data_IF_562604924353
#
_entry.id   IF_562604924353
#
_cell.length_a   1.000
_cell.length_b   1.000
_cell.length_c   1.000
_cell.angle_alpha   90.00
_cell.angle_beta   90.00
_cell.angle_gamma   90.00
#
_symmetry.space_group_name_H-M   'P 1'
#
loop_
_entity.id
_entity.type
_entity.pdbx_description
1 polymer ?
#
# COMPACT_ATOMS: atom_id res chain seq x y z
N UNK A 1 -21.63 -29.81 28.99
CA UNK A 1 -20.62 -30.55 27.51
C UNK A 1 -20.32 -29.32 27.36
N UNK A 2 -19.00 -28.96 27.02
CA UNK A 2 -18.50 -28.02 27.21
C UNK A 2 -18.06 -27.72 25.54
N UNK A 3 -18.93 -26.72 24.35
CA UNK A 3 -18.94 -27.04 23.03
C UNK A 3 -17.33 -26.90 22.50
N UNK A 4 -16.79 -27.15 21.43
CA UNK A 4 -15.79 -27.42 20.68
C UNK A 4 -14.87 -26.02 20.13
N UNK A 5 -15.43 -25.27 20.24
CA UNK A 5 -15.38 -23.81 19.71
C UNK A 5 -15.25 -23.10 20.53
N UNK A 6 -14.61 -21.82 20.92
CA UNK A 6 -12.88 -21.87 20.18
C UNK A 6 -12.41 -22.86 20.76
N UNK A 7 -11.92 -23.56 20.25
CA UNK A 7 -10.30 -24.67 21.07
C UNK A 7 -9.03 -24.11 22.26
N UNK A 8 -8.71 -22.90 21.35
CA UNK A 8 -7.61 -21.86 22.09
C UNK A 8 -8.15 -21.02 23.14
N UNK A 9 -9.67 -20.95 23.72
CA UNK A 9 -9.79 -20.25 24.63
C UNK A 9 -11.24 -20.98 25.38
N UNK A 10 -11.09 -21.48 26.96
CA UNK A 10 -12.08 -22.30 27.52
C UNK A 10 -12.98 -21.32 28.13
N UNK A 11 -12.68 -19.67 28.53
CA UNK A 11 -13.64 -18.97 28.44
C UNK A 11 -14.46 -18.88 28.18
N UNK A 12 -13.86 -18.35 26.50
CA UNK A 12 -14.91 -18.38 25.83
C UNK A 12 -15.86 -19.17 25.24
N UNK A 13 -15.25 -20.73 25.10
CA UNK A 13 -15.68 -22.04 24.95
C UNK A 13 -16.98 -22.15 26.21
N UNK A 14 -16.98 -21.86 27.11
CA UNK A 14 -18.35 -21.88 28.04
C UNK A 14 -19.47 -20.71 27.64
N UNK A 15 -19.00 -19.82 27.07
CA UNK A 15 -20.09 -18.50 26.85
C UNK A 15 -21.27 -19.68 26.14
N UNK A 16 -22.71 -19.18 26.59
CA UNK A 16 -23.76 -19.76 26.42
C UNK A 16 -24.17 -19.16 25.17
N UNK A 17 -23.77 -18.07 24.91
CA UNK A 17 -24.43 -17.08 24.40
C UNK A 17 -23.70 -17.01 22.65
N UNK A 18 -24.59 -16.48 21.90
CA UNK A 18 -24.17 -16.07 20.29
C UNK A 18 -22.93 -15.56 20.42
N UNK A 19 -22.35 -14.70 21.54
CA UNK A 19 -21.39 -13.70 21.49
C UNK A 19 -19.50 -14.88 21.39
N UNK A 20 -20.07 -15.79 22.04
CA UNK A 20 -18.86 -16.84 21.57
C UNK A 20 -18.30 -17.19 20.47
N UNK A 21 -19.44 -17.06 19.21
CA UNK A 21 -19.29 -17.44 18.08
C UNK A 21 -18.17 -16.33 17.21
N UNK A 22 -18.72 -15.18 17.90
CA UNK A 22 -18.60 -13.71 16.88
C UNK A 22 -16.83 -13.62 17.76
N UNK A 23 -16.51 -13.51 19.32
CA UNK A 23 -15.49 -13.25 19.64
C UNK A 23 -14.05 -14.18 19.49
N UNK A 24 -15.05 -15.84 18.93
CA UNK A 24 -13.98 -16.99 18.96
C UNK A 24 -13.57 -16.71 17.22
N UNK A 25 -14.38 -16.25 16.49
CA UNK A 25 -13.90 -15.65 15.00
C UNK A 25 -12.71 -14.63 15.54
N UNK A 26 -13.34 -13.40 15.79
CA UNK A 26 -12.22 -12.18 16.11
C UNK A 26 -10.56 -12.07 16.49
N UNK A 27 -10.62 -13.16 17.91
CA UNK A 27 -9.63 -13.09 18.75
C UNK A 27 -8.64 -14.92 17.97
N UNK A 28 -9.19 -15.00 16.94
CA UNK A 28 -8.28 -16.56 16.29
C UNK A 28 -7.09 -16.04 15.80
N UNK A 29 -6.70 -14.74 16.17
CA UNK A 29 -5.32 -14.36 15.50
C UNK A 29 -4.63 -13.91 16.38
N UNK A 30 -4.95 -13.47 17.53
CA UNK A 30 -4.99 -12.92 18.73
C UNK A 30 -3.76 -13.82 19.34
N UNK A 31 -2.74 -14.39 19.39
CA UNK A 31 -2.20 -15.92 19.54
C UNK A 31 -1.78 -15.58 21.09
N UNK A 32 -1.61 -14.09 21.36
CA UNK A 32 -0.79 -13.82 22.13
C UNK A 32 -1.89 -14.25 23.59
N UNK A 33 -3.46 -13.99 23.29
CA UNK A 33 -4.17 -14.05 24.23
C UNK A 33 -5.00 -15.03 24.19
N UNK A 34 -4.20 -16.49 23.63
CA UNK A 34 -4.40 -18.09 23.82
C UNK A 34 -4.20 -19.21 24.75
N UNK A 35 -5.16 -19.66 25.48
CA UNK A 35 -5.14 -20.49 26.49
C UNK A 35 -3.67 -21.20 26.43
N UNK A 36 -2.69 -21.07 27.46
CA UNK A 36 -1.59 -21.40 28.06
C UNK A 36 -0.44 -21.42 26.82
N UNK A 37 -0.44 -20.53 26.00
CA UNK A 37 0.31 -19.89 24.93
C UNK A 37 2.06 -19.70 26.04
N UNK A 38 3.45 -20.49 24.87
CA UNK A 38 4.58 -19.99 25.00
C UNK A 38 4.84 -19.47 24.05
N UNK A 39 6.02 -18.42 24.92
CA UNK A 39 6.52 -17.11 23.58
C UNK A 39 7.28 -18.04 22.21
N UNK A 40 7.89 -19.34 22.47
CA UNK A 40 8.01 -20.00 21.48
C UNK A 40 7.34 -20.33 20.47
N UNK A 41 5.89 -21.35 20.97
CA UNK A 41 4.94 -21.24 20.49
C UNK A 41 3.96 -20.18 19.60
N UNK A 42 4.09 -19.20 19.94
CA UNK A 42 3.67 -18.04 19.25
C UNK A 42 4.40 -17.55 17.80
N UNK A 43 5.73 -17.31 18.13
CA UNK A 43 6.63 -16.99 17.05
C UNK A 43 6.43 -18.47 15.87
N UNK A 44 6.39 -19.52 16.41
CA UNK A 44 5.97 -20.71 15.51
C UNK A 44 5.44 -20.61 14.50
N UNK A 45 3.85 -19.90 15.03
CA UNK A 45 2.40 -19.71 14.82
C UNK A 45 2.65 -19.02 13.75
N UNK A 46 3.20 -18.28 14.67
CA UNK A 46 3.36 -16.22 13.58
C UNK A 46 4.21 -17.01 11.96
N UNK A 47 5.40 -17.78 12.16
CA UNK A 47 5.86 -17.59 11.29
C UNK A 47 5.45 -18.61 10.23
N UNK A 48 4.56 -20.36 10.60
CA UNK A 48 4.05 -20.48 9.70
C UNK A 48 2.79 -19.58 9.38
N UNK A 49 2.06 -18.81 9.86
CA UNK A 49 1.25 -18.35 9.18
C UNK A 49 1.37 -17.41 8.48
N UNK A 50 2.83 -16.45 8.17
CA UNK A 50 3.63 -16.31 7.28
C UNK A 50 3.69 -16.93 5.58
N UNK A 51 3.55 -18.03 6.20
CA UNK A 51 3.95 -19.06 5.09
C UNK A 51 2.88 -19.33 4.25
N UNK A 52 1.70 -19.06 5.21
CA UNK A 52 0.17 -19.89 4.58
C UNK A 52 -0.32 -18.28 3.77
N UNK A 53 0.12 -17.21 4.23
CA UNK A 53 -0.45 -16.09 3.63
C UNK A 53 0.38 -16.05 2.20
N UNK A 54 1.55 -16.04 2.32
CA UNK A 54 2.77 -16.33 1.28
C UNK A 54 1.65 -17.08 0.11
N UNK A 55 1.56 -18.61 0.80
CA UNK A 55 0.57 -19.23 -0.55
C UNK A 55 -0.13 -18.78 -1.24
N UNK A 56 -1.16 -17.69 -0.17
CA UNK A 56 -2.28 -17.48 -0.67
C UNK A 56 -1.69 -16.20 -1.56
N UNK A 57 -0.84 -15.66 -1.26
CA UNK A 57 -0.72 -14.72 -2.46
C UNK A 57 -0.52 -15.56 -3.92
N UNK A 58 0.50 -16.53 -3.91
CA UNK A 58 1.03 -17.39 -4.63
C UNK A 58 -0.32 -17.78 -5.56
N UNK A 59 -0.90 -18.17 -5.31
CA UNK A 59 -2.43 -18.65 -5.65
C UNK A 59 -3.17 -18.07 -6.03
N UNK A 60 -3.44 -16.35 -5.63
CA UNK A 60 -3.89 -15.63 -5.88
C UNK A 60 -3.30 -14.77 -7.41
N UNK A 61 -1.97 -14.93 -7.15
CA UNK A 61 -1.01 -14.38 -8.78
C UNK A 61 -1.57 -15.47 -9.53
N UNK A 62 -1.31 -16.57 -8.89
CA UNK A 62 -1.31 -17.45 -10.42
C UNK A 62 -3.03 -17.96 -10.57
N UNK A 63 -3.81 -17.67 -10.15
CA UNK A 63 -5.34 -17.25 -10.44
C UNK A 63 -5.19 -16.50 -11.78
N UNK A 64 -4.88 -15.48 -11.07
CA UNK A 64 -4.97 -14.37 -12.50
C UNK A 64 -4.26 -15.04 -13.84
N UNK A 65 -2.35 -15.04 -13.66
CA UNK A 65 -2.54 -15.42 -14.79
C UNK A 65 -3.45 -16.45 -15.17
N UNK A 66 -4.01 -17.63 -14.72
CA UNK A 66 -4.62 -19.21 -15.31
C UNK A 66 -5.98 -18.18 -16.30
N UNK A 67 -6.64 -17.14 -15.39
CA UNK A 67 -8.04 -16.63 -16.00
C UNK A 67 -7.29 -15.88 -17.67
N UNK A 68 -6.65 -15.00 -17.12
CA UNK A 68 -6.00 -14.06 -18.62
C UNK A 68 -5.65 -15.03 -19.49
N UNK A 69 -4.61 -16.19 -19.14
CA UNK A 69 -4.06 -17.22 -20.24
C UNK A 69 -5.42 -18.67 -20.78
N UNK A 70 -6.51 -18.85 -19.94
CA UNK A 70 -7.44 -19.72 -20.34
C UNK A 70 -8.43 -19.06 -20.92
N UNK A 71 -9.22 -17.52 -20.16
CA UNK A 71 -10.41 -17.12 -20.98
C UNK A 71 -9.53 -15.23 -21.03
N UNK A 72 -8.71 -15.06 -21.25
CA UNK A 72 -8.57 -13.50 -21.65
C UNK A 72 -7.72 -13.72 -22.85
N UNK A 73 -7.80 -12.24 -23.54
CA UNK A 73 -7.25 -11.49 -25.00
C UNK A 73 -6.04 -11.58 -24.70
N UNK A 74 -5.24 -11.91 -24.45
CA UNK A 74 -3.84 -11.13 -23.79
C UNK A 74 -3.10 -11.34 -25.88
N UNK A 75 -3.04 -11.70 -26.06
CA UNK A 75 -2.23 -12.12 -27.56
C UNK A 75 -2.79 -10.86 -28.50
N UNK A 76 -4.80 -11.24 -28.40
CA UNK A 76 -4.97 -10.23 -29.40
C UNK A 76 -5.05 -8.76 -28.81
N UNK A 77 -4.67 -8.28 -27.11
CA UNK A 77 -4.77 -6.81 -27.15
C UNK A 77 -3.01 -6.89 -27.37
N UNK A 78 -2.05 -7.76 -27.13
CA UNK A 78 -0.19 -6.91 -27.45
C UNK A 78 -0.53 -6.77 -29.15
N UNK A 79 -1.07 -7.12 -29.79
CA UNK A 79 -1.30 -6.76 -30.98
C UNK A 79 -1.59 -5.46 -31.39
N UNK A 80 -3.06 -5.27 -30.43
CA UNK A 80 -3.36 -3.36 -30.63
C UNK A 80 -3.86 -2.98 -29.17
N UNK A 81 -2.77 -2.44 -28.16
CA UNK A 81 -3.26 -2.36 -26.93
C UNK A 81 -4.25 -1.27 -26.56
N UNK A 82 -3.80 -0.22 -28.14
CA UNK A 82 -4.86 0.88 -27.03
C UNK A 82 -6.30 1.29 -27.53
N UNK A 83 -6.80 0.04 -28.63
CA UNK A 83 -8.15 -0.22 -28.69
C UNK A 83 -8.73 -1.39 -28.59
N UNK A 84 -7.77 -2.52 -28.04
CA UNK A 84 -8.53 -3.78 -27.63
C UNK A 84 -8.20 -3.18 -26.18
N UNK A 85 -9.77 -3.96 -25.38
CA UNK A 85 -10.03 -3.83 -23.77
C UNK A 85 -9.40 -5.00 -23.61
N UNK A 86 -8.38 -5.07 -22.60
CA UNK A 86 -8.13 -6.25 -21.83
C UNK A 86 -9.28 -6.92 -21.07
N UNK A 87 -9.38 -8.16 -21.04
CA UNK A 87 -10.30 -9.12 -20.45
C UNK A 87 -9.73 -9.74 -19.15
N UNK A 88 -10.50 -9.86 -18.14
CA UNK A 88 -9.91 -10.04 -16.59
C UNK A 88 -10.29 -12.04 -16.79
N UNK A 89 -11.59 -12.35 -16.69
CA UNK A 89 -12.50 -13.38 -16.86
C UNK A 89 -14.07 -13.74 -17.47
N UNK A 90 -13.94 -14.76 -18.09
CA UNK A 90 -15.23 -15.10 -17.95
C UNK A 90 -16.91 -14.72 -17.06
N UNK A 91 -17.56 -14.58 -17.60
CA UNK A 91 -18.73 -14.40 -16.38
C UNK A 91 -19.71 -15.59 -16.64
N UNK A 92 -19.76 -16.51 -15.50
CA UNK A 92 -20.95 -17.54 -15.97
C UNK A 92 -21.64 -17.23 -14.54
N UNK A 93 -22.93 -16.54 -14.81
CA UNK A 93 -23.73 -16.21 -13.93
C UNK A 93 -25.29 -16.74 -14.81
N UNK A 94 -26.06 -17.82 -13.97
CA UNK A 94 -26.86 -18.25 -14.52
C UNK A 94 -28.35 -17.86 -14.21
N UNK A 95 -28.11 -16.36 -12.95
CA UNK A 95 -29.50 -15.62 -13.34
C UNK A 95 -29.20 -14.33 -14.01
N UNK A 96 -28.13 -13.96 -15.05
CA UNK A 96 -28.46 -13.14 -16.49
C UNK A 96 -29.62 -13.58 -17.36
N UNK A 97 -30.14 -12.43 -17.34
CA UNK A 97 -31.36 -12.32 -18.64
C UNK A 97 -30.58 -12.03 -19.35
N UNK A 98 -30.94 -12.81 -20.71
CA UNK A 98 -30.30 -12.33 -22.46
C UNK A 98 -29.92 -11.17 -22.38
N UNK A 99 -30.39 -9.90 -21.87
CA UNK A 99 -30.17 -8.53 -22.14
C UNK A 99 -28.87 -8.39 -21.60
N UNK A 100 -28.79 -9.30 -20.35
CA UNK A 100 -27.23 -8.93 -19.83
C UNK A 100 -26.36 -9.81 -19.61
N UNK A 101 -26.54 -11.06 -20.60
CA UNK A 101 -25.52 -11.21 -21.08
C UNK A 101 -25.14 -10.88 -22.65
N UNK A 102 -25.75 -9.84 -23.52
CA UNK A 102 -25.93 -9.63 -24.75
C UNK A 102 -24.74 -8.03 -24.34
N UNK A 103 -25.11 -7.19 -23.10
CA UNK A 103 -24.26 -6.59 -22.85
C UNK A 103 -23.15 -6.45 -22.00
N UNK A 104 -22.76 -7.95 -21.54
CA UNK A 104 -21.47 -8.41 -20.57
C UNK A 104 -20.71 -8.70 -21.95
N UNK A 105 -21.22 -9.01 -23.49
CA UNK A 105 -20.60 -9.84 -24.03
C UNK A 105 -19.62 -9.13 -24.91
N UNK A 106 -18.44 -8.41 -24.53
CA UNK A 106 -17.91 -7.47 -24.72
C UNK A 106 -16.16 -7.71 -25.25
N UNK A 107 -15.44 -6.92 -25.88
CA UNK A 107 -14.22 -7.26 -26.27
C UNK A 107 -13.93 -7.96 -27.58
N UNK A 108 -14.85 -8.14 -28.35
CA UNK A 108 -14.36 -9.48 -29.25
C UNK A 108 -14.87 -11.00 -28.73
N UNK A 109 -15.25 -10.87 -27.59
CA UNK A 109 -15.12 -12.42 -26.99
C UNK A 109 -16.77 -12.82 -27.38
N UNK A 110 -17.45 -14.36 -27.26
CA UNK A 110 -17.94 -15.21 -27.37
C UNK A 110 -19.16 -15.50 -26.57
N UNK A 111 -18.76 -14.90 -25.42
CA UNK A 111 -19.70 -14.62 -24.19
C UNK A 111 -19.37 -13.93 -23.28
N UNK A 112 -20.39 -13.33 -22.31
CA UNK A 112 -19.82 -12.49 -20.99
C UNK A 112 -18.71 -12.30 -20.66
N UNK A 113 -18.10 -11.47 -20.16
CA UNK A 113 -17.01 -11.20 -19.74
C UNK A 113 -16.64 -9.99 -19.31
N UNK A 114 -15.44 -9.95 -17.92
CA UNK A 114 -15.14 -8.88 -17.44
C UNK A 114 -13.89 -7.89 -17.58
N UNK A 115 -14.13 -6.69 -17.85
CA UNK A 115 -13.07 -5.87 -18.55
C UNK A 115 -11.89 -5.46 -17.15
N UNK A 116 -10.35 -6.06 -17.72
CA UNK A 116 -9.15 -5.48 -16.47
C UNK A 116 -9.02 -4.16 -16.58
N UNK A 117 -9.02 -4.10 -15.05
CA UNK A 117 -8.55 -2.93 -14.83
C UNK A 117 -7.83 -2.55 -13.45
N UNK A 118 -6.69 -3.61 -13.76
CA UNK A 118 -5.64 -4.10 -12.34
C UNK A 118 -4.35 -3.93 -13.17
N UNK A 119 -4.41 -3.64 -14.59
CA UNK A 119 -2.95 -3.27 -15.09
C UNK A 119 -2.02 -4.15 -15.12
N UNK A 120 -2.35 -5.57 -15.33
CA UNK A 120 -1.53 -7.15 -15.24
C UNK A 120 -1.01 -6.95 -16.54
N UNK A 121 -2.19 -6.98 -17.74
CA UNK A 121 -1.70 -6.81 -18.72
C UNK A 121 -0.27 -6.21 -19.48
N UNK A 122 -0.54 -4.52 -18.76
CA UNK A 122 0.49 -4.03 -19.04
C UNK A 122 1.40 -4.28 -18.31
N UNK A 123 1.66 -4.87 -16.86
CA UNK A 123 2.80 -4.91 -16.39
C UNK A 123 3.43 -6.24 -17.12
N UNK A 124 2.78 -7.33 -17.78
CA UNK A 124 3.02 -8.35 -18.22
C UNK A 124 4.17 -8.34 -19.67
N UNK A 125 3.50 -7.07 -20.27
CA UNK A 125 3.92 -6.92 -21.98
C UNK A 125 5.36 -6.30 -21.23
N UNK A 126 6.23 -5.50 -20.25
CA UNK A 126 7.29 -4.84 -20.19
C UNK A 126 7.95 -5.41 -19.43
N UNK A 127 7.82 -6.75 -18.64
CA UNK A 127 8.62 -7.90 -18.44
C UNK A 127 8.78 -9.04 -19.60
N UNK A 128 10.05 -9.43 -19.46
CA UNK A 128 10.45 -10.45 -21.26
C UNK A 128 10.09 -11.63 -20.89
N UNK A 129 8.72 -12.32 -20.51
CA UNK A 129 8.07 -13.45 -21.03
C UNK A 129 8.01 -13.46 -22.51
N UNK A 130 9.65 -13.90 -22.73
CA UNK A 130 9.07 -14.92 -24.22
C UNK A 130 8.07 -15.67 -24.22
N UNK A 131 7.48 -16.21 -25.50
CA UNK A 131 6.02 -16.24 -25.74
C UNK A 131 5.94 -17.85 -25.10
N UNK A 132 7.37 -18.87 -25.03
CA UNK A 132 7.29 -20.12 -24.37
C UNK A 132 7.84 -20.22 -23.24
N UNK A 133 7.78 -19.33 -22.30
CA UNK A 133 8.22 -19.53 -21.02
C UNK A 133 6.36 -19.21 -20.21
N UNK A 134 5.27 -18.47 -20.51
CA UNK A 134 4.29 -18.43 -19.72
C UNK A 134 3.57 -20.27 -19.39
N UNK A 135 3.72 -20.71 -20.42
CA UNK A 135 2.96 -22.23 -20.53
C UNK A 135 4.04 -23.28 -19.59
N UNK A 136 5.44 -22.69 -20.13
CA UNK A 136 6.10 -24.01 -19.32
C UNK A 136 6.93 -23.60 -18.32
N UNK A 137 6.39 -22.55 -17.32
CA UNK A 137 6.85 -21.80 -16.47
C UNK A 137 5.66 -22.39 -15.53
N UNK A 138 4.19 -21.95 -16.06
CA UNK A 138 2.79 -22.57 -15.29
C UNK A 138 3.05 -24.18 -14.92
N UNK A 139 2.97 -24.89 -16.27
CA UNK A 139 3.16 -26.32 -16.20
C UNK A 139 4.25 -27.10 -14.84
N UNK A 140 5.74 -26.16 -14.86
CA UNK A 140 6.21 -27.16 -14.43
C UNK A 140 6.31 -26.51 -13.16
N UNK A 141 5.76 -25.63 -12.48
CA UNK A 141 5.28 -25.51 -11.41
C UNK A 141 4.11 -26.27 -10.62
N UNK A 142 3.44 -26.40 -11.54
CA UNK A 142 1.82 -26.94 -10.91
C UNK A 142 2.63 -28.54 -11.15
N UNK A 143 3.41 -29.36 -11.41
CA UNK A 143 3.75 -30.36 -11.09
C UNK A 143 4.72 -30.50 -10.05
N UNK A 144 5.25 -29.41 -9.65
CA UNK A 144 6.16 -29.22 -7.81
C UNK A 144 5.44 -29.37 -7.08
N UNK A 145 4.26 -28.98 -7.17
CA UNK A 145 3.17 -28.30 -6.34
C UNK A 145 2.23 -29.52 -5.87
N UNK A 146 1.53 -30.49 -6.90
CA UNK A 146 0.30 -31.38 -6.95
C UNK A 146 0.90 -32.64 -6.34
N UNK A 147 2.38 -33.08 -6.41
CA UNK A 147 2.81 -34.26 -5.94
C UNK A 147 3.67 -33.60 -4.31
N UNK A 148 3.38 -32.63 -4.19
CA UNK A 148 3.91 -31.99 -2.78
C UNK A 148 3.13 -32.26 -1.71
N UNK A 149 3.24 -33.05 -1.17
CA UNK A 149 3.54 -33.77 0.34
C UNK A 149 3.49 -32.79 1.67
N UNK A 150 3.78 -31.38 1.08
CA UNK A 150 4.41 -30.11 1.39
C UNK A 150 3.56 -29.77 2.67
N UNK A 151 2.47 -29.77 2.79
CA UNK A 151 1.37 -30.04 4.01
C UNK A 151 1.65 -31.11 4.75
N UNK A 152 1.60 -32.35 4.92
CA UNK A 152 1.24 -33.12 5.46
C UNK A 152 2.68 -33.79 5.76
N UNK A 153 3.94 -33.95 5.42
CA UNK A 153 5.10 -34.14 5.81
C UNK A 153 5.57 -32.85 6.56
N UNK A 154 5.49 -32.30 6.48
CA UNK A 154 5.97 -30.71 7.27
C UNK A 154 5.71 -30.86 9.30
N UNK A 155 4.70 -31.01 9.02
CA UNK A 155 3.82 -31.60 10.54
C UNK A 155 4.93 -31.80 11.53
N UNK A 156 5.93 -33.41 11.25
CA UNK A 156 6.53 -33.90 12.38
C UNK A 156 8.21 -33.29 12.19
N UNK A 157 8.49 -33.38 10.88
CA UNK A 157 9.94 -32.87 10.61
C UNK A 157 10.55 -31.31 11.27
N UNK A 158 9.75 -30.32 10.79
CA UNK A 158 10.36 -28.89 11.44
C UNK A 158 10.25 -28.29 12.66
N UNK A 159 9.52 -29.72 13.34
CA UNK A 159 9.35 -29.85 14.95
C UNK A 159 10.39 -30.16 15.24
N UNK A 160 11.56 -30.51 14.72
CA UNK A 160 13.12 -31.01 14.78
C UNK A 160 13.98 -29.85 14.73
N UNK A 161 13.67 -29.06 13.87
CA UNK A 161 14.42 -27.27 13.45
C UNK A 161 14.81 -26.90 15.35
N UNK A 162 15.46 -27.21 16.00
CA UNK A 162 16.32 -26.33 16.85
C UNK A 162 16.27 -25.13 16.68
N UNK A 163 14.95 -24.17 16.39
CA UNK A 163 15.29 -22.66 16.59
C UNK A 163 15.27 -21.82 17.80
N UNK A 164 16.15 -22.10 18.52
CA UNK A 164 16.36 -22.05 19.66
C UNK A 164 16.08 -20.39 19.62
N UNK A 165 15.53 -19.64 20.49
CA UNK A 165 15.09 -18.23 20.43
C UNK A 165 16.24 -17.18 20.18
N UNK A 166 17.03 -17.41 20.18
CA UNK A 166 17.84 -16.65 19.47
C UNK A 166 17.96 -16.38 18.35
N UNK A 167 17.46 -17.64 17.45
CA UNK A 167 17.16 -17.40 15.92
C UNK A 167 16.15 -16.31 15.64
N UNK A 168 15.35 -16.14 16.16
CA UNK A 168 13.83 -15.39 16.00
C UNK A 168 14.20 -14.05 16.43
N UNK A 169 15.47 -13.87 17.88
CA UNK A 169 15.09 -12.71 17.98
C UNK A 169 16.57 -11.74 17.28
N UNK A 170 16.13 -10.74 16.33
CA UNK A 170 16.48 -10.27 15.58
C UNK A 170 18.19 -9.53 15.82
N UNK A 171 18.96 -10.46 15.79
CA UNK A 171 20.50 -10.69 15.37
C UNK A 171 21.15 -9.50 14.42
N UNK A 172 22.09 -9.01 14.48
CA UNK A 172 22.16 -8.21 13.10
C UNK A 172 22.84 -9.18 11.95
N UNK A 173 22.96 -10.56 12.16
CA UNK A 173 23.21 -11.63 11.36
C UNK A 173 22.11 -11.52 10.32
N UNK A 174 20.68 -11.10 10.97
CA UNK A 174 19.66 -11.58 9.88
C UNK A 174 19.35 -10.60 9.11
N UNK A 175 19.33 -9.09 10.21
CA UNK A 175 19.31 -8.29 9.35
C UNK A 175 20.36 -7.82 8.10
N UNK A 176 22.00 -8.24 8.18
CA UNK A 176 22.14 -8.62 7.07
C UNK A 176 22.32 -9.58 5.81
N UNK A 177 22.08 -10.81 6.32
CA UNK A 177 21.08 -11.54 5.26
C UNK A 177 19.91 -11.30 4.56
N UNK A 178 19.34 -10.96 5.27
CA UNK A 178 17.86 -10.16 4.40
C UNK A 178 18.52 -9.23 3.44
N UNK A 179 19.31 -8.48 4.21
CA UNK A 179 19.73 -7.37 3.36
C UNK A 179 20.48 -7.68 1.96
N UNK A 180 21.58 -8.28 2.33
CA UNK A 180 22.60 -8.84 1.27
C UNK A 180 21.87 -9.87 0.16
N UNK A 181 21.07 -10.58 1.06
CA UNK A 181 20.54 -11.64 0.02
C UNK A 181 18.97 -11.64 -0.76
N UNK A 182 18.66 -10.84 -0.14
CA UNK A 182 17.06 -9.96 -0.61
C UNK A 182 17.25 -9.46 -1.57
N UNK A 183 17.86 -8.14 -1.03
CA UNK A 183 17.87 -6.86 -1.74
C UNK A 183 19.64 -6.24 -2.69
N UNK A 184 20.71 -7.05 -1.99
CA UNK A 184 21.53 -7.24 -2.95
C UNK A 184 22.91 -8.05 -3.05
N UNK A 185 22.12 -9.22 -3.44
CA UNK A 185 22.79 -10.63 -5.04
C UNK A 185 22.37 -10.42 -6.41
N UNK A 186 23.24 -10.80 -6.83
CA UNK A 186 23.14 -10.18 -8.33
C UNK A 186 22.20 -10.82 -9.79
N UNK A 187 21.62 -9.40 -9.97
CA UNK A 187 21.05 -9.73 -11.58
C UNK A 187 20.52 -11.11 -12.19
N UNK A 188 20.43 -12.15 -11.84
CA UNK A 188 19.47 -12.87 -12.17
C UNK A 188 17.90 -13.27 -11.45
N UNK A 189 17.62 -12.51 -10.30
CA UNK A 189 16.17 -12.23 -9.35
C UNK A 189 15.89 -10.91 -9.72
N UNK A 190 16.72 -9.86 -9.83
CA UNK A 190 16.02 -8.55 -10.21
C UNK A 190 14.76 -8.35 -11.11
N UNK A 191 15.12 -9.49 -11.83
CA UNK A 191 13.79 -9.21 -12.98
C UNK A 191 12.61 -10.30 -12.67
N UNK A 192 12.68 -10.38 -11.69
CA UNK A 192 11.50 -12.10 -11.20
C UNK A 192 11.12 -11.88 -9.81
N UNK A 193 11.81 -10.52 -9.00
CA UNK A 193 11.29 -10.40 -7.79
C UNK A 193 11.01 -8.94 -7.51
N UNK A 194 11.48 -8.13 -8.59
CA UNK A 194 11.03 -6.26 -8.59
C UNK A 194 9.52 -6.70 -8.48
N UNK A 195 8.43 -7.23 -9.06
CA UNK A 195 7.10 -7.73 -9.30
C UNK A 195 6.76 -8.05 -8.11
N UNK A 196 6.67 -8.79 -6.83
CA UNK A 196 6.39 -8.95 -5.43
C UNK A 196 6.13 -8.25 -4.38
N UNK A 197 7.53 -7.58 -3.91
CA UNK A 197 7.71 -7.22 -2.77
C UNK A 197 7.55 -5.59 -2.77
N UNK A 198 7.20 -4.95 -3.03
CA UNK A 198 6.77 -3.41 -2.89
C UNK A 198 5.57 -2.95 -2.31
N UNK A 199 5.77 -3.74 -1.14
CA UNK A 199 4.38 -3.47 -0.08
C UNK A 199 5.25 -3.47 1.15
N UNK A 200 5.88 -2.19 1.53
CA UNK A 200 5.61 -1.82 2.66
C UNK A 200 5.17 -0.15 3.14
N UNK A 201 4.42 0.26 4.18
CA UNK A 201 3.59 1.41 3.68
C UNK A 201 4.22 2.89 3.56
N UNK A 202 5.37 3.30 3.52
CA UNK A 202 6.17 4.14 3.53
C UNK A 202 6.84 4.02 2.34
N UNK A 203 7.00 3.01 1.61
CA UNK A 203 7.55 2.82 0.08
C UNK A 203 6.71 2.72 -0.51
N UNK A 204 5.03 2.01 -0.35
CA UNK A 204 4.45 2.21 -1.62
C UNK A 204 3.60 3.84 -2.11
N UNK A 205 3.52 4.67 -1.23
CA UNK A 205 3.45 5.88 -1.97
C UNK A 205 4.69 6.86 -2.73
N UNK A 206 6.10 6.48 -2.08
CA UNK A 206 7.11 6.84 -2.74
C UNK A 206 6.64 6.02 -4.20
N UNK A 207 6.77 4.54 -4.10
CA UNK A 207 6.28 4.14 -5.52
C UNK A 207 5.40 4.66 -6.49
N UNK A 208 4.51 5.15 -5.51
CA UNK A 208 3.02 5.71 -6.04
C UNK A 208 3.64 6.93 -7.24
N UNK A 209 4.08 7.39 -6.05
CA UNK A 209 4.65 8.71 -6.69
C UNK A 209 5.51 8.35 -7.79
N UNK A 210 6.24 8.06 -7.68
CA UNK A 210 7.31 7.37 -8.55
C UNK A 210 6.81 6.51 -9.65
N UNK A 211 5.87 5.77 -9.73
CA UNK A 211 5.07 5.71 -10.58
C UNK A 211 4.12 6.03 -11.71
N UNK A 212 3.27 7.35 -11.01
CA UNK A 212 3.01 7.98 -11.62
C UNK A 212 3.42 8.97 -12.23
N UNK A 213 4.58 9.36 -12.04
CA UNK A 213 5.62 10.66 -12.43
C UNK A 213 6.63 9.81 -13.36
N UNK A 214 7.23 8.62 -12.83
CA UNK A 214 8.37 8.13 -13.42
C UNK A 214 7.89 6.99 -14.06
N UNK A 215 7.10 6.71 -15.40
CA UNK A 215 6.71 5.47 -15.75
C UNK A 215 7.09 4.48 -15.95
N UNK A 216 6.63 3.35 -15.75
CA UNK A 216 8.04 1.62 -15.76
C UNK A 216 6.88 0.90 -16.80
N UNK A 217 5.52 1.04 -17.08
CA UNK A 217 4.73 0.60 -18.25
C UNK A 217 4.07 1.56 -19.43
N UNK A 218 4.48 1.40 -20.11
CA UNK A 218 4.04 1.29 -21.65
C UNK A 218 2.37 1.88 -21.82
N UNK A 219 1.31 2.41 -21.82
CA UNK A 219 0.43 2.58 -22.25
C UNK A 219 -0.46 2.69 -20.76
N UNK A 220 -0.13 2.70 -19.76
CA UNK A 220 -1.31 2.77 -19.11
C UNK A 220 -1.48 4.30 -18.46
N UNK A 221 -0.69 4.93 -18.78
CA UNK A 221 -0.61 6.80 -19.08
C UNK A 221 -2.07 7.31 -19.81
N UNK A 222 -2.01 6.25 -20.83
CA UNK A 222 -3.12 6.17 -22.13
C UNK A 222 -4.49 5.84 -21.29
N UNK A 223 -4.54 4.68 -20.52
CA UNK A 223 -6.12 4.47 -20.06
C UNK A 223 -6.46 5.20 -18.56
N UNK A 224 -7.17 5.72 -18.86
CA UNK A 224 -7.94 6.62 -17.52
C UNK A 224 -8.44 6.04 -16.55
N UNK A 225 -9.49 4.89 -17.19
CA UNK A 225 -10.00 3.90 -15.84
C UNK A 225 -9.10 3.35 -15.27
N UNK A 226 -7.65 2.71 -16.04
CA UNK A 226 -6.57 1.97 -15.28
C UNK A 226 -5.61 3.04 -14.38
N UNK A 227 -5.32 3.80 -14.82
CA UNK A 227 -4.81 4.94 -13.61
C UNK A 227 -5.30 5.60 -12.66
N UNK A 228 -6.80 5.34 -13.05
CA UNK A 228 -7.41 6.19 -11.60
C UNK A 228 -7.65 4.65 -11.00
N UNK A 229 -8.21 3.61 -11.17
CA UNK A 229 -8.20 2.21 -10.22
C UNK A 229 -7.05 2.00 -9.28
N UNK A 230 -5.92 2.26 -10.15
CA UNK A 230 -4.31 1.51 -9.53
C UNK A 230 -4.62 2.70 -7.98
N UNK A 231 -4.71 3.94 -8.73
CA UNK A 231 -4.03 5.10 -7.75
C UNK A 231 -5.30 5.55 -6.44
N UNK A 232 -6.21 4.62 -6.23
CA UNK A 232 -7.44 4.64 -5.64
C UNK A 232 -6.70 3.40 -4.85
N UNK A 233 -6.87 2.34 -5.29
CA UNK A 233 -6.45 0.73 -4.60
C UNK A 233 -5.39 1.23 -4.15
N UNK A 234 -4.40 1.52 -4.37
CA UNK A 234 -3.19 1.75 -3.36
C UNK A 234 -2.72 2.70 -2.38
N UNK A 235 -3.40 3.71 -2.41
CA UNK A 235 -4.30 4.52 -1.23
C UNK A 235 -4.95 3.71 -0.24
N UNK A 236 -6.18 3.20 -0.83
CA UNK A 236 -6.51 2.52 0.32
C UNK A 236 -5.97 1.40 0.85
N UNK A 237 -5.26 0.58 0.16
CA UNK A 237 -4.34 -0.09 0.90
C UNK A 237 -3.53 0.44 2.12
N UNK A 238 -2.79 1.49 1.20
CA UNK A 238 -1.68 2.21 2.27
C UNK A 238 -2.44 2.56 3.32
N UNK A 239 -3.23 3.26 3.20
CA UNK A 239 -4.46 3.78 4.47
C UNK A 239 -4.69 2.39 5.14
N UNK A 240 -5.04 1.62 5.05
CA UNK A 240 -5.25 0.12 5.92
C UNK A 240 -4.26 -0.07 6.30
N UNK A 241 -2.73 -0.13 5.91
CA UNK A 241 -1.78 -0.39 6.61
C UNK A 241 -1.30 0.53 7.62
N UNK A 242 -1.59 1.65 7.12
CA UNK A 242 -0.64 3.05 8.60
C UNK A 242 -1.48 2.82 9.78
N UNK A 243 -2.94 2.59 9.84
CA UNK A 243 -3.57 2.48 11.28
C UNK A 243 -3.28 1.50 12.05
N UNK A 244 -2.89 -0.16 12.28
CA UNK A 244 -2.96 -0.75 12.81
C UNK A 244 -1.17 -0.56 13.21
N UNK A 245 -0.61 -0.19 12.50
CA UNK A 245 0.90 -0.27 13.01
C UNK A 245 1.18 0.91 14.11
N UNK A 246 0.09 1.76 14.10
CA UNK A 246 0.62 2.66 15.27
C UNK A 246 -0.39 2.26 16.60
N UNK A 247 -1.17 1.38 16.39
CA UNK A 247 -1.76 0.84 17.77
C UNK A 247 -1.19 -0.57 18.05
N UNK A 248 -0.26 -1.22 17.23
CA UNK A 248 0.54 -2.55 18.11
C UNK A 248 1.35 -2.61 19.15
N UNK A 249 1.79 -1.47 19.75
CA UNK A 249 2.56 -1.66 20.31
C UNK A 249 2.75 -0.53 21.76
N UNK A 250 1.50 -0.63 21.87
CA UNK A 250 1.45 0.55 22.77
C UNK A 250 1.39 0.40 24.68
N UNK A 251 0.11 -0.68 24.68
CA UNK A 251 -0.61 -1.44 25.89
C UNK A 251 0.61 -2.62 26.56
N UNK A 252 0.73 -3.48 26.04
CA UNK A 252 1.01 -4.94 26.58
C UNK A 252 2.54 -5.03 26.39
N UNK A 253 3.69 -4.47 25.85
CA UNK A 253 4.83 -5.41 25.82
C UNK A 253 5.89 -4.14 26.44
N UNK A 254 5.19 -2.54 26.71
CA UNK A 254 6.07 -1.45 27.31
C UNK A 254 6.39 -1.64 28.94
N UNK A 255 8.06 -1.83 28.72
CA UNK A 255 7.96 -1.46 30.60
C UNK A 255 8.84 -0.46 30.95
N UNK A 256 8.57 0.47 31.85
CA UNK A 256 9.16 1.54 32.24
C UNK A 256 10.70 1.23 32.68
N UNK A 257 10.70 0.36 33.34
CA UNK A 257 12.23 0.11 34.52
C UNK A 257 13.51 -0.22 33.26
N UNK A 258 12.78 -0.80 32.22
CA UNK A 258 14.33 -1.34 30.51
C UNK A 258 14.16 0.25 30.41
N UNK A 259 13.15 0.75 29.97
CA UNK A 259 13.45 2.18 29.11
C UNK A 259 13.37 3.25 30.15
N UNK A 260 14.04 3.37 31.28
CA UNK A 260 14.41 4.93 31.96
C UNK A 260 15.38 5.71 31.45
N UNK A 261 15.14 6.61 31.37
CA UNK A 261 16.11 7.96 30.50
C UNK A 261 16.08 8.15 29.17
N UNK A 262 15.73 6.77 28.60
CA UNK A 262 15.16 6.70 27.01
C UNK A 262 14.87 7.24 26.18
N UNK A 263 15.07 7.65 24.81
CA UNK A 263 13.79 8.54 24.16
C UNK A 263 12.56 8.43 23.91
N UNK A 264 12.02 6.87 24.52
CA UNK A 264 10.86 6.37 24.75
C UNK A 264 10.10 7.27 25.58
N UNK A 265 11.11 7.13 26.74
CA UNK A 265 10.30 7.30 28.31
C UNK A 265 10.20 9.32 28.20
N UNK A 266 11.23 10.04 27.67
CA UNK A 266 11.13 11.17 27.54
C UNK A 266 9.77 11.52 26.68
N UNK A 267 9.50 11.04 25.86
CA UNK A 267 8.32 11.39 24.90
C UNK A 267 7.22 11.38 25.71
N UNK A 268 7.16 10.15 26.27
CA UNK A 268 5.99 9.57 27.08
C UNK A 268 5.45 10.80 28.06
N UNK A 269 6.72 11.18 28.46
CA UNK A 269 6.89 12.32 29.69
C UNK A 269 6.10 13.53 29.08
N UNK A 270 6.82 14.04 28.10
CA UNK A 270 6.01 15.13 27.02
C UNK A 270 4.66 15.20 26.32
N UNK A 271 3.82 13.63 26.78
CA UNK A 271 3.08 13.21 25.67
C UNK A 271 1.88 14.56 25.07
N UNK A 272 1.69 15.21 26.23
CA UNK A 272 0.57 16.54 26.78
C UNK A 272 1.13 17.59 25.71
N UNK A 273 2.18 17.82 25.29
CA UNK A 273 2.65 18.88 24.61
C UNK A 273 2.90 18.45 23.40
N UNK A 274 2.81 17.16 22.69
CA UNK A 274 3.18 16.58 21.59
C UNK A 274 1.49 16.18 20.96
N UNK A 275 0.94 16.05 21.52
CA UNK A 275 -0.96 16.02 21.17
C UNK A 275 -1.30 17.39 21.46
N UNK A 276 -1.16 18.36 21.99
CA UNK A 276 -1.46 19.55 21.81
C UNK A 276 -1.28 20.51 21.04
N UNK A 277 0.21 20.08 20.40
CA UNK A 277 0.55 20.82 19.07
C UNK A 277 -0.25 20.65 18.07
N UNK A 278 -0.17 19.15 17.66
CA UNK A 278 -0.97 18.36 17.00
C UNK A 278 -2.44 18.98 16.77
N UNK A 279 -2.96 18.94 17.83
CA UNK A 279 -4.19 19.63 17.89
C UNK A 279 -4.61 20.73 17.41
N UNK A 280 -3.32 21.99 17.81
CA UNK A 280 -3.10 23.27 17.18
C UNK A 280 -2.86 23.36 15.80
N UNK A 281 -1.85 22.49 15.11
CA UNK A 281 -2.07 22.31 13.67
C UNK A 281 -3.47 21.73 13.34
N UNK A 282 -4.09 20.93 13.26
CA UNK A 282 -5.31 20.58 13.03
C UNK A 282 -5.93 21.57 12.95
N UNK A 283 -6.47 22.55 14.02
CA UNK A 283 -7.49 23.48 14.10
C UNK A 283 -7.67 24.73 12.91
N UNK A 284 -5.48 24.81 13.35
CA UNK A 284 -4.94 26.23 12.36
C UNK A 284 -5.25 25.93 10.91
N UNK A 285 -5.11 24.41 10.13
CA UNK A 285 -5.41 24.07 9.02
C UNK A 285 -7.29 24.01 8.30
N UNK A 286 -7.59 23.48 9.75
CA UNK A 286 -9.02 23.51 9.92
C UNK A 286 -9.67 24.40 9.45
N UNK A 287 -9.59 25.60 10.28
CA UNK A 287 -9.91 26.73 10.03
C UNK A 287 -9.84 27.72 9.07
N UNK A 288 -8.70 27.77 8.64
CA UNK A 288 -7.71 28.42 7.30
C UNK A 288 -8.37 27.78 6.26
N UNK A 289 -8.74 26.75 5.87
CA UNK A 289 -8.61 25.71 4.58
C UNK A 289 -10.14 25.69 4.68
N UNK A 290 -10.98 25.34 5.00
CA UNK A 290 -12.34 25.55 5.44
C UNK A 290 -12.88 26.97 4.98
N UNK A 291 -12.38 27.75 5.68
CA UNK A 291 -12.65 29.48 5.63
C UNK A 291 -12.40 29.94 3.97
N UNK A 292 -11.38 29.76 3.82
CA UNK A 292 -11.27 29.89 2.39
C UNK A 292 -12.22 29.24 1.36
N UNK A 293 -12.30 28.47 1.25
CA UNK A 293 -13.36 27.38 0.42
C UNK A 293 -14.83 28.38 0.45
N UNK A 294 -15.25 28.24 2.63
CA UNK A 294 -16.31 29.04 2.34
C UNK A 294 -16.44 30.38 1.32
N UNK A 295 -15.39 31.30 1.59
CA UNK A 295 -15.29 32.64 1.31
C UNK A 295 -15.09 32.52 -0.18
N UNK A 296 -14.54 31.76 -0.75
CA UNK A 296 -14.75 31.23 -2.17
C UNK A 296 -16.14 30.90 -3.09
N UNK A 297 -17.04 30.36 -2.33
CA UNK A 297 -18.14 29.89 -2.70
C UNK A 297 -18.75 30.99 -2.55
N UNK A 298 -18.89 31.57 -1.35
CA UNK A 298 -20.00 33.00 -0.97
C UNK A 298 -19.48 33.90 -1.88
N UNK A 299 -18.02 34.18 -2.49
CA UNK A 299 -17.72 34.76 -3.51
C UNK A 299 -18.70 34.71 -4.79
N UNK A 300 -18.05 33.56 -5.11
CA UNK A 300 -18.49 32.73 -6.77
C UNK A 300 -20.78 33.09 -6.87
N UNK A 301 -21.57 32.90 -5.19
CA UNK A 301 -22.70 32.71 -5.73
C UNK A 301 -23.09 33.83 -5.31
N UNK A 302 -22.16 35.17 -4.56
CA UNK A 302 -22.60 36.31 -5.01
C UNK A 302 -22.26 36.83 -6.58
N UNK A 303 -21.57 36.68 -7.36
CA UNK A 303 -21.03 36.70 -8.88
C UNK A 303 -20.12 37.85 -9.08
N UNK A 304 -19.67 37.69 -7.25
CA UNK A 304 -18.05 38.64 -7.81
C UNK A 304 -16.99 37.45 -7.31
N UNK A 305 -16.46 36.46 -8.83
CA UNK A 305 -15.31 36.06 -8.72
C UNK A 305 -14.32 36.64 -8.71
N UNK A 306 -13.64 37.99 -8.51
CA UNK A 306 -12.68 38.03 -8.47
C UNK A 306 -12.27 38.55 -7.32
N UNK A 307 -13.33 38.57 -6.41
CA UNK A 307 -13.05 38.88 -5.01
C UNK A 307 -12.87 37.56 -4.34
N UNK A 308 -12.27 36.38 -4.78
CA UNK A 308 -12.18 35.12 -4.06
C UNK A 308 -10.51 35.24 -3.85
N UNK A 309 -10.02 34.64 -2.57
CA UNK A 309 -8.89 34.52 -2.41
C UNK A 309 -7.99 33.11 -2.97
N UNK A 310 -7.53 33.40 -4.04
CA UNK A 310 -6.64 32.58 -4.95
C UNK A 310 -4.75 32.43 -4.44
N UNK A 311 -4.80 31.61 -3.85
CA UNK A 311 -2.72 31.69 -3.26
C UNK A 311 -2.42 31.05 -4.27
N UNK A 312 -1.43 31.40 -5.03
CA UNK A 312 -0.38 30.14 -5.99
C UNK A 312 0.70 29.60 -4.90
N UNK A 313 0.43 28.11 -5.15
CA UNK A 313 1.72 27.53 -4.60
C UNK A 313 3.08 27.88 -5.27
N UNK A 314 3.53 28.95 -4.78
CA UNK A 314 5.17 29.40 -5.20
C UNK A 314 5.73 28.06 -4.69
N UNK A 315 6.40 27.79 -3.89
CA UNK A 315 7.04 26.65 -3.38
C UNK A 315 6.93 25.20 -3.66
N UNK A 316 5.74 24.79 -4.52
CA UNK A 316 5.44 23.52 -4.90
C UNK A 316 5.99 24.19 -6.53
N UNK A 317 5.71 25.36 -7.38
CA UNK A 317 6.11 25.86 -8.36
C UNK A 317 7.68 26.06 -8.63
N UNK A 318 8.21 26.87 -7.48
CA UNK A 318 9.67 26.75 -7.61
C UNK A 318 10.24 25.48 -7.42
N UNK A 319 9.89 24.01 -6.41
CA UNK A 319 10.59 23.01 -6.77
C UNK A 319 10.01 22.21 -8.43
N UNK A 320 9.32 22.97 -8.83
CA UNK A 320 9.06 22.24 -10.27
C UNK A 320 10.16 22.63 -11.47
N UNK A 321 10.49 24.13 -11.16
CA UNK A 321 11.31 24.91 -11.96
C UNK A 321 12.71 24.68 -11.39
N UNK A 322 12.84 23.82 -10.31
CA UNK A 322 14.29 23.74 -9.74
C UNK A 322 14.59 22.41 -10.72
N UNK A 323 13.60 21.35 -11.25
CA UNK A 323 13.53 20.11 -11.70
C UNK A 323 13.58 20.44 -13.50
N UNK A 324 13.66 21.55 -13.70
CA UNK A 324 13.63 22.14 -15.13
C UNK A 324 12.24 22.27 -16.15
N UNK A 325 11.33 22.78 -15.24
CA UNK A 325 9.96 23.25 -15.82
C UNK A 325 9.97 24.65 -15.99
N UNK A 326 10.09 24.77 -16.72
CA UNK A 326 10.41 26.30 -17.70
C UNK A 326 8.78 27.30 -17.48
N UNK A 327 7.72 26.62 -17.16
CA UNK A 327 6.74 27.45 -17.44
C UNK A 327 6.50 28.66 -16.63
N UNK A 328 6.96 28.58 -15.27
CA UNK A 328 6.90 29.15 -13.98
C UNK A 328 7.56 30.46 -13.71
N UNK A 329 8.43 30.35 -15.19
CA UNK A 329 9.82 32.04 -15.28
C UNK A 329 10.55 31.61 -14.34
N UNK A 330 10.74 31.16 -12.84
CA UNK A 330 11.66 30.93 -11.96
C UNK A 330 13.39 30.13 -13.29
N UNK A 331 14.13 31.14 -12.75
CA UNK A 331 15.70 30.41 -13.09
C UNK A 331 16.05 30.41 -12.04
N UNK A 332 16.41 28.72 -11.90
CA UNK A 332 16.99 28.33 -10.62
C UNK A 332 17.41 26.48 -11.49
N UNK A 333 18.44 26.46 -10.67
CA UNK A 333 18.59 25.30 -10.81
C UNK A 333 19.31 24.49 -12.28
N UNK A 334 18.17 23.57 -12.64
CA UNK A 334 17.95 22.62 -13.49
C UNK A 334 17.08 23.70 -14.79
N UNK A 335 16.24 24.87 -14.45
CA UNK A 335 15.96 25.20 -15.41
C UNK A 335 17.25 26.98 -16.01
N UNK A 336 18.04 27.00 -15.25
CA UNK A 336 19.08 27.83 -15.65
C UNK A 336 20.07 27.07 -16.53
N UNK A 337 19.96 27.09 -17.37
CA UNK A 337 21.12 26.61 -18.56
C UNK A 337 22.33 26.75 -18.21
N UNK A 338 22.78 28.04 -17.25
CA UNK A 338 23.93 27.94 -17.17
C UNK A 338 24.53 27.33 -15.61
N UNK A 339 23.79 26.96 -14.96
CA UNK A 339 23.81 26.43 -13.75
C UNK A 339 24.90 25.00 -13.89
N UNK A 340 25.56 24.87 -12.77
CA UNK A 340 26.49 23.77 -12.23
C UNK A 340 25.96 22.40 -12.42
N UNK A 341 24.42 22.09 -11.93
CA UNK A 341 23.74 21.28 -12.08
C UNK A 341 23.00 21.19 -13.09
N UNK A 342 23.09 22.25 -14.09
CA UNK A 342 22.90 21.94 -15.57
C UNK A 342 23.69 21.32 -16.66
N UNK A 343 25.12 21.50 -16.25
CA UNK A 343 26.15 21.35 -16.35
C UNK A 343 26.31 20.06 -16.30
N UNK A 344 26.01 19.12 -15.62
CA UNK A 344 26.83 18.29 -15.23
C UNK A 344 25.61 16.98 -15.65
N UNK A 345 24.45 17.26 -16.02
CA UNK A 345 23.63 16.69 -16.38
C UNK A 345 23.53 16.35 -18.23
N UNK A 346 23.74 16.94 -18.61
CA UNK A 346 23.48 17.72 -20.51
C UNK A 346 23.87 16.63 -21.08
N UNK A 347 24.58 15.50 -20.34
CA UNK A 347 25.25 14.57 -21.23
C UNK A 347 24.22 13.23 -21.46
N UNK A 348 23.67 13.35 -20.63
CA UNK A 348 23.24 11.85 -20.29
C UNK A 348 21.73 11.68 -20.14
N UNK A 349 20.99 12.18 -18.80
CA UNK A 349 19.92 12.23 -18.53
C UNK A 349 19.23 13.16 -18.76
N UNK A 350 19.60 14.62 -18.70
CA UNK A 350 18.80 15.94 -18.64
C UNK A 350 18.29 16.17 -20.26
N UNK A 351 18.80 16.09 -21.10
CA UNK A 351 18.10 16.08 -22.56
C UNK A 351 16.48 15.50 -22.44
N UNK A 352 16.14 14.16 -22.49
CA UNK A 352 15.72 13.47 -22.35
C UNK A 352 14.30 13.92 -21.00
N UNK A 353 14.66 14.65 -19.92
CA UNK A 353 14.34 14.73 -18.88
C UNK A 353 13.45 16.46 -19.11
N UNK A 354 14.34 16.99 -19.64
CA UNK A 354 13.90 18.32 -19.91
C UNK A 354 12.93 18.66 -20.63
N UNK A 355 12.93 17.24 -22.01
CA UNK A 355 11.35 17.10 -22.58
C UNK A 355 10.29 16.96 -21.93
N UNK A 356 10.44 15.52 -21.60
CA UNK A 356 9.22 14.95 -20.84
C UNK A 356 8.51 15.84 -19.72
N UNK A 357 10.06 17.00 -19.10
CA UNK A 357 9.17 17.41 -17.98
C UNK A 357 8.45 18.89 -18.08
N UNK A 358 9.00 19.15 -19.88
CA UNK A 358 8.22 20.53 -20.57
C UNK A 358 6.95 19.88 -21.12
N UNK A 359 6.68 18.61 -21.52
CA UNK A 359 5.74 18.35 -22.06
C UNK A 359 4.39 18.78 -21.59
N UNK A 360 3.51 19.37 -21.96
CA UNK A 360 1.99 18.76 -21.72
C UNK A 360 1.43 18.27 -22.00
N UNK A 361 1.47 17.05 -22.62
CA UNK A 361 0.84 15.58 -22.60
C UNK A 361 1.30 14.57 -21.99
N UNK A 362 2.06 14.88 -21.15
CA UNK A 362 1.95 14.13 -20.17
C UNK A 362 1.66 14.22 -18.41
N UNK A 363 1.95 13.16 -17.63
CA UNK A 363 1.00 13.66 -16.31
C UNK A 363 2.65 13.97 -15.34
N UNK A 364 3.90 14.13 -16.00
CA UNK A 364 5.19 14.55 -15.49
C UNK A 364 4.89 15.95 -14.56
N UNK A 365 5.17 16.02 -13.65
CA UNK A 365 5.03 17.22 -12.75
C UNK A 365 4.00 18.61 -13.30
N UNK A 366 2.77 18.30 -13.55
CA UNK A 366 1.38 18.89 -13.95
C UNK A 366 1.68 20.29 -13.45
N UNK A 367 1.33 21.45 -14.58
CA UNK A 367 0.67 22.81 -13.78
C UNK A 367 0.03 23.15 -12.85
N UNK A 368 0.50 23.30 -11.57
CA UNK A 368 -0.33 23.66 -10.28
C UNK A 368 -0.40 25.14 -10.14
N UNK A 369 -2.01 25.23 -9.62
CA UNK A 369 -2.41 26.71 -9.23
C UNK A 369 -2.70 27.11 -8.25
N UNK A 370 -3.85 27.86 -7.81
CA UNK A 370 -4.89 28.06 -6.46
C UNK A 370 -5.50 27.03 -5.70
N UNK A 371 -6.13 26.46 -6.66
CA UNK A 371 -6.67 25.10 -6.42
C UNK A 371 -6.21 24.30 -5.85
N UNK A 372 -5.06 23.65 -6.55
CA UNK A 372 -4.01 22.58 -5.89
C UNK A 372 -3.91 22.89 -4.54
N UNK A 373 -3.18 24.47 -4.47
CA UNK A 373 -2.94 25.12 -3.63
C UNK A 373 -3.99 24.65 -2.14
N UNK A 374 -5.14 24.70 -2.33
CA UNK A 374 -6.48 24.37 -1.30
C UNK A 374 -6.35 22.81 -1.14
N UNK A 375 -6.34 21.84 -1.81
CA UNK A 375 -6.95 20.55 -1.67
C UNK A 375 -5.46 19.88 -0.98
N UNK A 376 -4.26 20.42 -1.33
CA UNK A 376 -3.09 19.86 -0.52
C UNK A 376 -3.18 20.45 1.15
N UNK A 377 -3.74 22.30 1.33
CA UNK A 377 -3.90 21.86 2.52
C UNK A 377 -4.93 21.31 3.32
N UNK A 378 -6.26 20.45 2.37
CA UNK A 378 -7.27 19.86 2.93
C UNK A 378 -6.78 18.17 3.18
N UNK A 379 -5.65 18.00 2.44
CA UNK A 379 -4.97 16.47 2.83
C UNK A 379 -4.50 16.63 3.78
N UNK A 380 -3.42 17.84 3.95
CA UNK A 380 -2.71 18.14 5.19
C UNK A 380 -3.24 17.92 6.64
N UNK A 381 -4.28 18.45 6.62
CA UNK A 381 -5.29 18.79 7.50
C UNK A 381 -5.71 16.86 7.74
N UNK A 382 -6.29 16.43 6.86
CA UNK A 382 -6.54 15.36 7.15
C UNK A 382 -5.13 14.57 7.34
N UNK A 383 -4.21 14.44 7.32
CA UNK A 383 -3.27 13.44 7.91
C UNK A 383 -2.63 14.14 8.95
N UNK A 384 -2.96 15.65 9.72
CA UNK A 384 -2.61 16.36 10.77
C UNK A 384 -3.57 15.70 11.46
N UNK A 385 -5.12 15.22 11.29
CA UNK A 385 -6.10 15.16 12.57
C UNK A 385 -5.86 13.52 12.19
N UNK A 386 -5.65 12.85 11.22
CA UNK A 386 -5.74 11.17 11.55
C UNK A 386 -4.18 10.80 12.15
N UNK A 387 -3.09 11.53 12.22
CA UNK A 387 -1.60 11.75 12.88
C UNK A 387 -2.34 12.24 14.53
N UNK A 388 -2.92 12.98 14.93
CA UNK A 388 -3.74 13.15 16.31
C UNK A 388 -4.19 12.33 16.65
N UNK A 389 -5.59 11.78 16.10
CA UNK A 389 -6.54 10.90 16.85
C UNK A 389 -5.57 9.17 16.63
N UNK A 390 -4.52 9.10 16.15
CA UNK A 390 -3.64 7.77 16.42
C UNK A 390 -2.52 7.64 17.13
N UNK A 391 -2.21 9.23 17.73
CA UNK A 391 -0.81 9.21 18.35
C UNK A 391 -1.34 10.01 19.99
N UNK A 392 -2.43 10.17 19.64
CA UNK A 392 -3.22 10.54 20.85
C UNK A 392 -3.54 8.72 21.60
N UNK A 393 -4.23 8.01 21.14
CA UNK A 393 -4.76 6.90 21.09
C UNK A 393 -3.63 6.12 21.49
N UNK A 394 -2.16 6.10 21.38
CA UNK A 394 -0.78 4.93 21.36
C UNK A 394 -0.54 6.23 22.72
N UNK A 395 0.01 7.66 22.90
CA UNK A 395 0.41 8.12 23.80
C UNK A 395 -0.62 7.94 25.31
N UNK A 396 -2.06 7.52 25.46
CA UNK A 396 -2.74 7.32 26.53
C UNK A 396 -3.43 6.21 26.59
N UNK A 397 -2.69 5.02 25.70
CA UNK A 397 -2.62 3.85 25.78
C UNK A 397 -3.02 3.24 27.69
N UNK A 398 -2.27 3.96 28.02
CA UNK A 398 -1.52 3.10 29.40
C UNK A 398 -2.13 3.70 30.37
N UNK A 399 -2.52 5.04 30.09
CA UNK A 399 -3.78 5.73 31.29
C UNK A 399 -3.67 6.91 30.58
N UNK A 400 -4.92 7.65 31.12
CA UNK A 400 -5.40 9.66 30.95
C UNK A 400 -5.44 9.99 32.41
N UNK A 401 -5.20 11.20 32.55
CA UNK A 401 -6.28 11.79 34.12
C UNK A 401 -7.84 11.29 34.13
N UNK A 402 -8.37 10.39 33.40
CA UNK A 402 -9.70 10.06 33.33
C UNK A 402 -9.50 8.72 34.02
N UNK A 403 -8.80 8.07 33.05
CA UNK A 403 -8.82 6.74 33.87
C UNK A 403 -7.35 6.35 33.45
N UNK A 404 -6.37 6.30 35.43
CA UNK A 404 -5.03 6.45 35.16
C UNK A 404 -5.33 4.99 34.77
N UNK A 405 -5.37 3.72 35.22
CA UNK A 405 -5.39 2.56 34.91
C UNK A 405 -5.39 1.63 34.10
N UNK A 406 -5.64 2.28 32.90
CA UNK A 406 -6.56 1.80 31.50
C UNK A 406 -5.73 0.58 31.00
N UNK A 407 -3.78 0.32 31.18
CA UNK A 407 -3.58 -0.95 31.00
C UNK A 407 -3.76 -1.74 31.69
N UNK A 408 -4.74 -1.86 32.80
CA UNK A 408 -5.02 -2.96 33.20
C UNK A 408 -6.06 -3.88 32.48
N UNK A 409 -7.04 -2.76 31.25
CA UNK A 409 -8.07 -3.14 31.22
C UNK A 409 -7.80 -3.64 29.63
N UNK A 410 -6.62 -3.68 29.15
CA UNK A 410 -6.33 -4.33 27.72
C UNK A 410 -4.88 -3.29 27.26
#
# INVERSE_FOLDING_TARGET
MALRFPRFSQGLAQDPTTRRIWFGIATAHDFESHDDITEECLYQNIFASHFGQLAIIFLWTFGNLFHVAWQGNFESWVQDPLHVRPIAHAIWDPHFGQPAVEAFTRGGALGPVNIAYSGVYQWWLVTPTTEMETERFLVQKCQIWSESSFVRTLRPKFLILDKRKTCLKINPIHASSVLASFFAEPETWWGYVKDLVHALGRLSYSIYFLWRNGIPGPLISSSCSLAVAFSLEGRWIRSKAIYPTQNEGASRDYNPEQNEDNVLARMLDHKEAIISHLSWASLFLGFHTLGLYVHNDVMLAFGTPEKQILIEPIFAQWIQSAHGKTSYGFDVLLSSTSGPAFNAGRSIWLPGWLNAVNENSNSLFLTIGPGDFLVHHAIALGLHTTTLILVKGALDARGSKLMPDKKDFG
#
